data_IF_347894022397
#
_entry.id   IF_347894022397
#
_cell.length_a   1.000
_cell.length_b   1.000
_cell.length_c   1.000
_cell.angle_alpha   90.00
_cell.angle_beta   90.00
_cell.angle_gamma   90.00
#
_symmetry.space_group_name_H-M   'P 1'
#
loop_
_entity.id
_entity.type
_entity.pdbx_description
1 polymer ?
#
# COMPACT_ATOMS: atom_id res chain seq x y z
N UNK A 1 14.19 -3.08 19.06
CA UNK A 1 14.24 -2.79 17.27
C UNK A 1 13.50 -3.76 16.67
N UNK A 2 12.23 -3.55 16.06
CA UNK A 2 11.98 -4.49 15.10
C UNK A 2 12.10 -4.36 14.05
N UNK A 3 13.20 -4.59 13.95
CA UNK A 3 13.95 -4.56 12.26
C UNK A 3 14.17 -5.61 11.19
N UNK A 4 13.74 -6.54 12.02
CA UNK A 4 13.98 -8.02 10.73
C UNK A 4 13.22 -7.95 9.93
N UNK A 5 12.76 -7.05 9.45
CA UNK A 5 12.10 -7.15 7.61
C UNK A 5 12.17 -5.65 7.06
N UNK A 6 12.80 -5.05 7.81
CA UNK A 6 13.30 -3.55 7.21
C UNK A 6 13.73 -3.81 5.76
N UNK A 7 14.63 -4.51 5.28
CA UNK A 7 15.19 -4.29 3.99
C UNK A 7 14.28 -4.68 2.77
N UNK A 8 12.78 -5.44 3.62
CA UNK A 8 12.42 -5.94 2.38
C UNK A 8 10.71 -5.30 1.93
N UNK A 9 10.27 -3.99 2.64
CA UNK A 9 9.40 -3.31 2.37
C UNK A 9 9.73 -2.14 2.24
N UNK A 10 8.86 -1.35 1.02
CA UNK A 10 8.89 0.11 0.89
C UNK A 10 7.96 0.58 1.28
N UNK A 11 8.65 1.25 2.85
CA UNK A 11 7.47 2.36 3.85
C UNK A 11 7.25 3.42 3.42
N UNK A 12 7.97 4.20 2.54
CA UNK A 12 8.34 5.06 1.98
C UNK A 12 6.94 6.18 1.68
N UNK A 13 5.39 5.13 1.63
CA UNK A 13 4.54 5.85 1.14
C UNK A 13 3.45 5.73 2.76
N UNK A 14 3.86 6.06 4.11
CA UNK A 14 3.39 5.84 4.78
C UNK A 14 4.00 7.78 5.38
N UNK A 15 3.06 8.25 6.14
CA UNK A 15 3.26 9.86 6.35
C UNK A 15 4.07 9.72 7.18
N UNK A 16 5.32 10.86 7.06
CA UNK A 16 6.58 11.33 7.78
C UNK A 16 6.59 11.39 8.87
N UNK A 17 5.43 11.56 9.34
CA UNK A 17 5.59 11.65 11.26
C UNK A 17 5.15 9.77 12.02
N UNK A 18 5.08 9.12 11.21
CA UNK A 18 5.01 7.58 11.58
C UNK A 18 6.16 6.87 11.70
N UNK A 19 6.15 6.14 13.01
CA UNK A 19 7.43 5.80 13.17
C UNK A 19 7.89 4.64 12.29
N UNK A 20 7.06 4.16 11.17
CA UNK A 20 7.77 3.63 10.53
C UNK A 20 7.70 3.64 9.08
N UNK A 21 7.78 5.10 9.01
CA UNK A 21 7.99 6.41 7.73
C UNK A 21 9.59 5.50 7.57
N UNK A 22 10.06 5.19 6.94
CA UNK A 22 11.43 5.15 5.92
C UNK A 22 11.88 5.26 4.48
N UNK A 23 12.25 6.17 4.10
CA UNK A 23 13.06 5.79 2.35
C UNK A 23 13.68 5.72 1.82
N UNK A 24 14.41 4.52 2.91
CA UNK A 24 15.77 3.67 2.14
C UNK A 24 15.23 2.47 0.99
N UNK A 25 13.92 2.33 1.08
CA UNK A 25 13.90 1.23 0.24
C UNK A 25 12.59 1.26 -0.77
N UNK A 26 12.37 3.53 -0.90
CA UNK A 26 11.61 3.74 -1.96
C UNK A 26 11.79 3.53 -3.33
N UNK A 27 10.78 2.64 -3.71
CA UNK A 27 10.43 2.19 -5.35
C UNK A 27 12.25 0.92 -5.89
N UNK A 28 12.42 0.63 -4.67
CA UNK A 28 13.38 -0.61 -4.99
C UNK A 28 12.65 -1.35 -5.92
N UNK A 29 13.31 -2.29 -7.05
CA UNK A 29 13.32 -3.44 -7.33
C UNK A 29 13.32 -4.77 -6.04
N UNK A 30 11.95 -5.60 -6.02
CA UNK A 30 12.09 -6.76 -5.39
C UNK A 30 11.64 -6.58 -3.99
N UNK A 31 11.03 -5.19 -3.55
CA UNK A 31 10.32 -4.42 -2.23
C UNK A 31 9.02 -4.68 -2.52
N UNK A 32 8.47 -5.24 -1.54
CA UNK A 32 7.34 -4.99 -1.17
C UNK A 32 6.70 -3.60 -0.69
N UNK A 33 5.81 -3.23 -1.95
CA UNK A 33 5.10 -1.71 -1.09
C UNK A 33 3.46 -1.92 -0.61
N UNK A 34 3.84 -0.97 0.16
CA UNK A 34 2.47 -0.88 0.84
C UNK A 34 1.89 0.14 0.46
N UNK A 35 0.31 -0.90 -1.05
CA UNK A 35 -0.37 0.21 -1.62
C UNK A 35 -1.55 1.38 -1.15
N UNK A 36 -1.95 0.77 0.22
CA UNK A 36 -2.92 1.86 0.87
C UNK A 36 -2.12 2.83 2.21
N UNK A 37 -0.60 3.20 1.60
CA UNK A 37 -0.04 3.88 2.43
C UNK A 37 -0.54 3.85 4.21
N UNK A 38 -0.66 2.64 5.02
CA UNK A 38 -0.86 2.64 6.40
C UNK A 38 -2.22 2.80 6.69
N UNK A 39 -2.78 2.41 5.64
CA UNK A 39 -4.82 2.71 5.59
C UNK A 39 -4.99 1.11 5.65
N UNK A 40 -6.38 0.76 6.98
CA UNK A 40 -6.66 -0.21 6.75
C UNK A 40 -7.80 -0.52 5.29
N UNK A 41 -8.10 -1.08 4.13
CA UNK A 41 -9.07 -1.50 3.26
C UNK A 41 -10.29 -1.83 4.66
N UNK A 42 -11.53 -0.97 4.07
CA UNK A 42 -12.79 -1.60 4.61
C UNK A 42 -13.74 -2.16 4.26
N UNK A 43 -13.52 -2.23 2.57
CA UNK A 43 -14.79 -2.96 1.47
C UNK A 43 -13.94 -2.88 0.70
N UNK A 44 -14.52 -4.03 0.17
CA UNK A 44 -13.45 -4.46 -1.40
C UNK A 44 -14.58 -5.33 -2.20
N UNK A 45 -14.46 -5.04 -3.00
CA UNK A 45 -15.06 -5.67 -4.17
C UNK A 45 -14.45 -6.12 -5.56
N UNK A 46 -14.35 -7.31 -5.83
CA UNK A 46 -13.62 -7.51 -7.26
C UNK A 46 -14.69 -8.00 -8.09
N UNK A 47 -14.54 -8.07 -9.60
CA UNK A 47 -15.35 -8.82 -10.22
C UNK A 47 -15.07 -9.57 -11.26
N UNK A 48 -13.26 -9.14 -11.77
CA UNK A 48 -12.71 -9.48 -12.58
C UNK A 48 -11.43 -9.84 -11.97
N UNK A 49 -10.35 -10.52 -12.73
CA UNK A 49 -8.72 -9.71 -12.98
C UNK A 49 -8.93 -8.50 -13.31
N UNK A 50 -7.87 -7.45 -12.24
CA UNK A 50 -7.63 -6.29 -12.78
C UNK A 50 -9.09 -5.00 -12.78
N UNK A 51 -10.03 -5.95 -12.69
CA UNK A 51 -11.22 -5.16 -12.08
C UNK A 51 -12.05 -4.92 -10.82
N UNK A 52 -11.53 -4.03 -9.96
CA UNK A 52 -11.63 -4.22 -8.51
C UNK A 52 -12.02 -3.01 -8.23
N UNK A 53 -12.63 -2.89 -7.03
CA UNK A 53 -13.11 -1.60 -5.88
C UNK A 53 -12.20 -1.73 -4.71
N UNK A 54 -12.00 -0.75 -4.16
CA UNK A 54 -12.15 -0.99 -2.41
C UNK A 54 -12.22 0.22 -1.96
N UNK A 55 -12.41 0.50 -0.60
CA UNK A 55 -12.41 1.46 0.30
C UNK A 55 -11.90 1.74 1.47
N UNK A 56 -10.79 2.92 1.92
CA UNK A 56 -9.90 2.37 2.60
C UNK A 56 -10.76 3.35 4.16
N UNK A 57 -9.99 2.88 4.88
CA UNK A 57 -10.67 3.84 6.36
C UNK A 57 -10.25 5.37 6.15
N UNK A 58 -10.20 6.02 5.43
CA UNK A 58 -9.87 7.78 4.95
C UNK A 58 -10.89 7.95 4.27
N UNK A 59 -11.86 6.95 4.03
CA UNK A 59 -13.04 7.63 3.16
C UNK A 59 -12.50 7.67 2.06
N UNK A 60 -11.39 7.18 1.11
CA UNK A 60 -10.98 7.43 -0.14
C UNK A 60 -11.13 6.36 -1.03
N UNK A 61 -12.03 6.08 -2.35
CA UNK A 61 -12.21 4.60 -2.94
C UNK A 61 -10.78 4.73 -3.93
N UNK A 62 -10.95 3.32 -4.65
CA UNK A 62 -9.66 3.40 -5.55
C UNK A 62 -9.92 2.13 -6.23
N UNK A 63 -10.67 2.92 -7.41
CA UNK A 63 -11.39 2.05 -8.42
C UNK A 63 -9.75 1.57 -9.65
N UNK A 64 -10.24 0.32 -9.94
CA UNK A 64 -9.16 -0.19 -10.85
C UNK A 64 -10.06 -1.11 -12.13
N UNK A 65 -9.59 -0.27 -13.43
CA UNK A 65 -10.25 -1.38 -14.59
C UNK A 65 -8.98 -1.45 -15.59
N UNK A 66 -8.62 -2.29 -15.25
CA UNK A 66 -7.32 -2.25 -16.34
C UNK A 66 -7.31 -3.39 -17.91
N UNK A 67 -7.15 -3.00 -18.42
CA UNK A 67 -7.06 -4.17 -19.63
C UNK A 67 -8.65 -4.03 -20.31
N UNK A 68 -9.28 -2.91 -20.98
CA UNK A 68 -10.50 -2.58 -21.38
C UNK A 68 -9.43 -2.80 -23.21
#
# INVERSE_FOLDING_TARGET
>A
MYTKYDDLFDTSNYPAKNKYYQDKNKAVLGKFKDEAGGRANIKFVGLRPKLYSYVMNSGVEKKTCKGI
#
